data_IF_246604409949
#
_entry.id   IF_246604409949
#
_cell.length_a   1.000
_cell.length_b   1.000
_cell.length_c   1.000
_cell.angle_alpha   90.00
_cell.angle_beta   90.00
_cell.angle_gamma   90.00
#
_symmetry.space_group_name_H-M   'P 1'
#
loop_
_entity.id
_entity.type
_entity.pdbx_description
1 polymer ?
#
# COMPACT_ATOMS: atom_id res chain seq x y z
N UNK A 1 17.31 -3.16 -2.82
CA UNK A 1 17.08 -2.77 -4.27
C UNK A 1 18.65 -1.88 -4.65
N UNK A 2 19.09 -2.99 -5.86
CA UNK A 2 20.33 -2.70 -6.03
C UNK A 2 20.43 -2.11 -7.55
N UNK A 3 21.62 -2.09 -7.93
CA UNK A 3 22.65 -1.44 -9.46
C UNK A 3 21.45 -2.18 -10.15
N UNK A 4 21.74 -3.77 -10.29
CA UNK A 4 21.47 -4.38 -11.52
C UNK A 4 19.78 -4.63 -11.30
N UNK A 5 18.82 -4.38 -9.85
CA UNK A 5 17.19 -4.41 -9.96
C UNK A 5 17.12 -2.99 -9.22
N UNK A 6 17.26 -1.01 -10.02
CA UNK A 6 17.06 -0.42 -9.36
C UNK A 6 15.35 -0.11 -9.09
N UNK A 7 15.01 -1.21 -9.22
CA UNK A 7 13.07 -0.75 -8.64
C UNK A 7 12.61 -1.19 -7.95
N UNK A 8 11.60 -0.98 -6.98
CA UNK A 8 11.14 -1.78 -5.82
C UNK A 8 9.64 -1.54 -5.73
N UNK A 9 8.57 -2.10 -5.60
CA UNK A 9 7.16 -1.98 -5.65
C UNK A 9 6.59 -2.75 -4.68
N UNK A 10 5.09 -1.37 -4.01
CA UNK A 10 4.24 -1.52 -2.98
C UNK A 10 3.56 -1.50 -3.38
N UNK A 11 2.18 -2.01 -3.59
CA UNK A 11 0.92 -2.25 -3.64
C UNK A 11 -0.66 -2.10 -2.87
N UNK A 12 -1.42 -1.30 -3.12
CA UNK A 12 -2.37 -1.17 -1.90
C UNK A 12 -3.53 -0.34 -2.70
N UNK A 13 -4.63 -0.81 -2.44
CA UNK A 13 -5.95 -0.89 -2.55
C UNK A 13 -6.31 0.15 -1.82
N UNK A 14 -7.48 0.87 -2.33
CA UNK A 14 -8.45 2.00 -1.43
C UNK A 14 -9.92 1.49 -2.06
N UNK A 15 -10.60 1.46 -0.71
CA UNK A 15 -11.77 1.29 -0.63
C UNK A 15 -12.35 2.27 -1.89
N UNK A 16 -13.75 1.96 -1.95
CA UNK A 16 -14.69 2.31 -2.67
C UNK A 16 -15.56 3.61 -2.17
N UNK A 17 -16.01 3.40 -1.18
CA UNK A 17 -16.18 4.59 -0.19
C UNK A 17 -15.61 5.49 0.61
N UNK A 18 -14.55 5.36 0.35
CA UNK A 18 -13.38 6.39 0.92
C UNK A 18 -12.86 7.30 -0.16
N UNK A 19 -12.62 8.64 0.18
CA UNK A 19 -11.59 9.49 -0.58
C UNK A 19 -10.42 9.99 0.23
N UNK A 20 -9.18 9.80 -0.18
CA UNK A 20 -8.16 10.45 0.30
C UNK A 20 -7.72 11.89 0.28
N UNK A 21 -8.28 12.66 1.63
CA UNK A 21 -7.97 13.61 2.09
C UNK A 21 -6.55 14.68 2.12
N UNK A 22 -6.10 13.50 2.48
CA UNK A 22 -3.86 13.82 2.82
C UNK A 22 -3.35 12.65 2.71
N UNK A 23 -2.08 12.40 1.76
CA UNK A 23 -1.21 11.44 1.76
C UNK A 23 0.51 11.92 2.15
N UNK A 24 0.98 11.35 2.84
CA UNK A 24 2.07 11.33 3.30
C UNK A 24 3.11 9.95 3.13
N UNK A 25 4.13 9.66 2.85
CA UNK A 25 4.85 9.18 2.64
C UNK A 25 6.13 9.21 3.56
N UNK A 26 6.47 8.77 4.73
CA UNK A 26 7.89 8.84 5.67
C UNK A 26 8.16 7.63 5.10
N UNK A 27 9.84 7.71 4.97
CA UNK A 27 10.42 6.69 3.96
C UNK A 27 11.43 6.75 5.18
N UNK A 28 12.05 5.73 5.32
CA UNK A 28 13.32 5.11 6.42
C UNK A 28 14.14 4.46 5.18
N UNK A 29 15.21 4.96 4.78
CA UNK A 29 16.11 4.64 3.80
C UNK A 29 17.19 4.27 3.68
N UNK A 30 18.41 3.52 3.29
CA UNK A 30 20.03 3.35 4.08
C UNK A 30 20.70 3.24 2.61
N UNK A 31 21.60 4.32 1.90
CA UNK A 31 22.15 4.42 0.52
C UNK A 31 23.32 3.64 0.91
N UNK A 32 24.11 2.70 0.40
CA UNK A 32 25.19 2.25 -0.03
C UNK A 32 26.52 3.35 -0.25
N UNK A 33 27.54 3.06 0.99
CA UNK A 33 28.58 3.94 0.60
C UNK A 33 29.37 4.37 -0.67
N UNK A 34 28.96 3.70 -1.59
CA UNK A 34 29.40 3.53 -2.89
C UNK A 34 29.32 4.78 -3.76
N UNK A 35 28.15 5.14 -3.41
CA UNK A 35 27.39 6.17 -3.89
C UNK A 35 27.75 7.56 -4.15
N UNK A 36 27.75 7.71 -5.37
CA UNK A 36 28.42 9.87 -5.50
C UNK A 36 26.98 10.10 -4.74
N UNK A 37 27.52 11.41 -3.36
CA UNK A 37 26.48 12.57 -3.52
C UNK A 37 26.01 13.52 -4.53
N UNK A 38 25.00 13.67 -4.40
CA UNK A 38 24.15 15.38 -5.39
C UNK A 38 24.14 14.37 -6.62
N UNK A 39 24.98 13.20 -7.36
CA UNK A 39 24.05 12.81 -8.97
C UNK A 39 23.33 11.83 -8.13
N UNK A 40 23.51 10.53 -7.10
CA UNK A 40 22.51 9.72 -7.06
C UNK A 40 21.12 10.47 -6.57
N UNK A 41 20.22 9.64 -6.74
CA UNK A 41 18.83 9.88 -6.42
C UNK A 41 18.08 8.89 -6.34
N UNK A 42 16.98 8.91 -5.65
CA UNK A 42 15.61 7.73 -5.47
C UNK A 42 14.75 8.50 -5.91
N UNK A 43 13.71 8.28 -7.09
CA UNK A 43 13.17 8.87 -7.69
C UNK A 43 11.81 8.27 -6.60
N UNK A 44 10.76 8.57 -6.73
CA UNK A 44 9.25 7.86 -5.96
C UNK A 44 8.15 8.28 -7.33
N UNK A 45 7.45 7.51 -7.53
CA UNK A 45 6.01 7.07 -8.39
C UNK A 45 5.31 6.60 -7.78
N UNK A 46 3.68 7.54 -7.86
CA UNK A 46 2.64 6.81 -7.66
C UNK A 46 1.45 6.52 -8.98
N UNK A 47 1.22 5.59 -8.97
CA UNK A 47 0.55 5.28 -10.45
C UNK A 47 1.43 5.70 -11.25
N UNK A 48 2.50 5.48 -11.92
CA UNK A 48 3.34 5.62 -12.78
C UNK A 48 3.74 7.69 -12.91
N UNK A 49 3.57 8.30 -11.83
CA UNK A 49 3.37 9.40 -12.21
C UNK A 49 4.53 9.68 -10.80
N UNK A 50 5.47 10.76 -11.44
CA UNK A 50 6.77 11.04 -10.18
C UNK A 50 6.33 12.20 -9.28
N UNK A 51 6.00 11.56 -8.10
CA UNK A 51 5.67 12.29 -6.87
C UNK A 51 6.63 13.18 -6.47
N UNK A 52 8.20 12.61 -6.10
CA UNK A 52 9.21 13.46 -5.77
C UNK A 52 10.32 12.68 -6.21
N UNK A 53 11.59 13.63 -6.08
CA UNK A 53 13.11 13.21 -6.11
C UNK A 53 13.78 13.54 -4.85
N UNK A 54 13.78 12.59 -4.63
CA UNK A 54 15.49 12.76 -2.52
C UNK A 54 16.88 12.59 -3.38
N UNK A 55 17.46 13.46 -3.32
CA UNK A 55 18.69 13.66 -3.63
C UNK A 55 19.72 12.51 -2.44
N UNK A 56 20.51 11.88 -2.74
CA UNK A 56 21.31 11.34 -1.92
C UNK A 56 22.89 12.57 -1.56
N UNK A 57 22.48 12.66 -0.36
CA UNK A 57 23.61 13.58 0.30
C UNK A 57 24.94 12.54 1.26
N UNK A 58 26.05 13.05 1.06
CA UNK A 58 27.25 12.82 1.72
C UNK A 58 27.13 12.11 2.87
N UNK A 59 26.22 12.86 3.87
CA UNK A 59 26.31 12.16 5.68
C UNK A 59 25.01 11.55 5.93
N UNK A 60 24.79 11.09 4.35
CA UNK A 60 23.64 9.91 4.63
C UNK A 60 24.40 8.28 3.97
N UNK A 61 25.06 8.51 3.50
CA UNK A 61 26.13 7.38 3.05
C UNK A 61 26.18 6.50 4.01
N UNK A 62 25.78 4.97 3.87
CA UNK A 62 25.81 3.88 5.19
C UNK A 62 25.17 4.06 6.25
N UNK A 63 24.20 5.48 6.40
CA UNK A 63 23.38 5.48 7.41
C UNK A 63 22.22 5.30 7.29
N UNK A 64 21.18 5.20 8.30
CA UNK A 64 19.16 5.27 7.73
C UNK A 64 18.86 6.91 7.91
N UNK A 65 18.32 6.98 7.13
CA UNK A 65 18.10 8.48 7.05
C UNK A 65 16.42 8.37 6.32
N UNK A 66 15.85 9.40 7.47
CA UNK A 66 14.08 9.53 7.23
C UNK A 66 13.65 10.66 6.60
N UNK A 67 13.26 10.60 5.51
CA UNK A 67 12.30 11.23 4.80
C UNK A 67 10.97 11.34 4.23
N UNK A 68 10.15 12.50 4.09
CA UNK A 68 8.75 12.24 4.25
C UNK A 68 8.63 13.40 2.78
N UNK A 69 7.64 12.50 1.94
CA UNK A 69 7.44 13.27 0.73
C UNK A 69 5.77 12.93 0.88
N UNK A 70 5.06 14.28 0.62
CA UNK A 70 3.74 14.65 0.26
C UNK A 70 2.96 14.22 -1.03
N UNK A 71 2.25 13.19 -0.85
CA UNK A 71 1.85 12.08 -2.31
C UNK A 71 0.64 13.23 -3.24
N UNK A 72 0.60 13.52 -4.24
CA UNK A 72 -0.42 14.02 -5.14
C UNK A 72 -1.83 13.22 -4.82
N UNK A 73 -2.82 13.91 -4.30
CA UNK A 73 -4.32 13.06 -4.29
C UNK A 73 -4.77 12.72 -5.80
N UNK A 74 -4.53 13.91 -6.59
CA UNK A 74 -4.93 13.83 -7.89
C UNK A 74 -4.94 12.08 -8.96
N UNK A 75 -4.08 11.35 -8.32
CA UNK A 75 -3.09 10.39 -9.02
C UNK A 75 -3.76 8.85 -8.40
N UNK A 76 -4.56 9.30 -7.09
CA UNK A 76 -5.27 7.95 -6.66
C UNK A 76 -5.90 7.61 -7.08
N UNK A 77 -5.91 5.94 -7.12
CA UNK A 77 -6.98 5.36 -7.77
C UNK A 77 -7.45 4.45 -7.03
N UNK A 78 -8.36 3.27 -7.16
CA UNK A 78 -8.83 2.06 -6.40
C UNK A 78 -7.57 1.16 -6.14
N UNK A 79 -6.75 0.88 -6.94
CA UNK A 79 -5.19 -0.06 -6.88
C UNK A 79 -3.92 1.29 -7.09
N UNK A 80 -3.61 1.19 -6.11
CA UNK A 80 -2.18 2.22 -5.75
C UNK A 80 -1.16 1.53 -6.55
N UNK A 81 -0.12 1.50 -6.88
CA UNK A 81 1.12 1.14 -7.24
C UNK A 81 2.24 2.46 -6.59
N UNK A 82 2.80 2.28 -5.93
CA UNK A 82 4.19 2.93 -5.41
C UNK A 82 5.48 2.13 -6.16
N UNK A 83 6.13 3.00 -6.72
CA UNK A 83 7.44 2.70 -7.50
C UNK A 83 8.39 3.22 -7.06
N UNK A 84 9.72 2.60 -6.48
CA UNK A 84 10.44 3.51 -6.19
C UNK A 84 11.96 3.02 -7.11
N UNK A 85 12.85 4.34 -7.22
CA UNK A 85 13.79 3.99 -8.73
C UNK A 85 15.01 4.81 -8.22
N UNK A 86 15.83 3.60 -7.75
CA UNK A 86 17.24 4.12 -7.51
C UNK A 86 17.87 4.55 -8.66
N UNK A 87 18.52 5.68 -8.76
CA UNK A 87 19.37 6.14 -9.86
C UNK A 87 20.83 6.43 -9.49
N UNK A 88 21.51 5.31 -9.51
CA UNK A 88 23.13 5.31 -8.63
C UNK A 88 24.16 5.55 -9.36
N UNK A 89 24.75 6.53 -9.49
CA UNK A 89 26.35 7.00 -9.90
C UNK A 89 27.61 6.97 -9.06
N UNK A 90 28.62 5.70 -9.53
CA UNK A 90 29.45 5.72 -8.59
C UNK A 90 30.91 6.32 -9.41
N UNK A 91 31.19 6.90 -10.55
CA UNK A 91 32.19 7.11 -11.19
C UNK A 91 31.90 8.41 -12.55
N UNK A 92 32.33 9.57 -12.49
CA UNK A 92 32.15 10.82 -13.38
C UNK A 92 32.27 10.13 -15.04
N UNK A 93 33.15 9.13 -15.26
CA UNK A 93 33.09 8.84 -16.27
C UNK A 93 33.12 7.81 -16.67
N UNK A 94 32.19 7.30 -17.83
CA UNK A 94 31.70 5.82 -18.12
C UNK A 94 31.43 4.58 -17.55
N UNK A 95 29.87 5.06 -17.04
CA UNK A 95 29.29 4.10 -15.98
C UNK A 95 29.02 2.75 -16.38
N UNK A 96 28.86 1.97 -15.87
CA UNK A 96 27.95 0.62 -16.13
C UNK A 96 26.86 0.78 -15.17
N UNK A 97 25.59 1.17 -15.52
CA UNK A 97 24.63 0.91 -14.28
C UNK A 97 24.31 -0.03 -13.53
N UNK A 98 25.16 -1.39 -13.53
CA UNK A 98 24.15 -2.48 -13.75
C UNK A 98 25.61 -3.14 -12.48
N UNK A 99 25.74 -2.40 -11.61
CA UNK A 99 26.89 -3.23 -10.52
C UNK A 99 26.19 -3.52 -9.23
N UNK A 100 26.64 -4.69 -8.64
CA UNK A 100 26.04 -4.79 -7.28
C UNK A 100 26.39 -4.17 -6.03
N UNK A 101 27.40 -3.28 -6.22
CA UNK A 101 27.72 -2.47 -5.39
C UNK A 101 27.11 -1.48 -5.08
N UNK A 102 26.17 -1.00 -6.02
CA UNK A 102 25.18 -0.07 -5.82
C UNK A 102 23.91 -0.47 -5.11
N UNK A 103 23.63 -0.06 -3.91
CA UNK A 103 22.61 -0.19 -3.28
C UNK A 103 21.64 0.77 -2.55
N UNK A 104 20.54 0.67 -2.48
CA UNK A 104 19.72 1.04 -1.52
C UNK A 104 18.37 0.52 -0.90
N UNK A 105 18.54 0.13 0.10
CA UNK A 105 17.68 -0.53 1.09
C UNK A 105 16.57 0.20 1.97
N UNK A 106 15.29 -0.17 2.18
CA UNK A 106 14.33 1.02 2.40
C UNK A 106 13.92 -0.14 3.58
N UNK A 107 14.32 0.77 4.63
CA UNK A 107 13.90 0.18 6.04
C UNK A 107 12.30 0.12 6.36
N UNK A 108 11.95 -1.42 7.20
CA UNK A 108 10.45 -2.07 7.44
C UNK A 108 9.96 -0.58 8.50
N UNK A 109 10.77 0.43 8.71
CA UNK A 109 10.05 1.54 9.54
C UNK A 109 9.40 2.58 8.46
N UNK A 110 9.40 1.75 7.34
CA UNK A 110 8.83 3.20 6.51
C UNK A 110 7.20 2.63 6.51
N UNK A 111 6.63 3.73 6.87
CA UNK A 111 5.08 4.25 6.62
C UNK A 111 4.71 4.85 5.52
N UNK A 112 3.38 4.79 5.25
CA UNK A 112 2.40 5.49 4.13
C UNK A 112 1.04 5.97 5.24
N UNK A 113 0.94 6.86 5.43
CA UNK A 113 0.35 7.59 6.36
C UNK A 113 -0.74 8.21 5.20
N UNK A 114 -1.82 8.08 5.45
CA UNK A 114 -3.03 8.05 4.37
C UNK A 114 -4.62 8.75 5.73
N UNK A 115 -5.13 10.19 5.35
CA UNK A 115 -6.10 10.85 5.52
C UNK A 115 -7.25 10.63 4.92
N UNK A 116 -8.02 9.56 5.37
CA UNK A 116 -9.51 9.71 4.44
C UNK A 116 -10.46 9.85 4.94
N UNK A 117 -11.95 10.28 3.99
CA UNK A 117 -12.97 10.94 4.31
C UNK A 117 -13.90 10.09 3.96
N UNK A 118 -15.08 9.49 4.40
CA UNK A 118 -15.68 8.21 4.17
C UNK A 118 -17.06 9.14 3.42
N UNK A 119 -17.02 8.39 2.26
CA UNK A 119 -18.26 9.51 1.33
C UNK A 119 -19.62 8.91 2.20
N UNK A 120 -20.72 10.07 1.80
CA UNK A 120 -21.78 9.19 1.99
C UNK A 120 -22.85 8.90 0.88
N UNK A 121 -22.45 6.92 0.64
CA UNK A 121 -23.25 6.49 -0.25
C UNK A 121 -24.98 6.48 0.50
N UNK A 122 -25.35 6.44 -1.37
CA UNK A 122 -27.19 6.32 -0.95
C UNK A 122 -27.18 4.78 -0.58
N UNK A 123 -28.03 4.80 0.54
CA UNK A 123 -28.79 3.33 1.05
C UNK A 123 -29.40 2.55 0.15
N UNK A 124 -28.67 1.90 -0.71
CA UNK A 124 -29.26 0.84 -2.03
C UNK A 124 -28.73 -0.47 -2.08
N UNK A 125 -29.54 -1.49 -1.18
CA UNK A 125 -29.16 -2.90 -1.02
C UNK A 125 -28.35 -3.25 -2.39
N UNK A 126 -28.34 -2.62 -3.37
CA UNK A 126 -27.84 -3.21 -4.65
C UNK A 126 -26.04 -2.94 -4.45
N UNK A 127 -25.45 -2.12 -3.64
CA UNK A 127 -24.01 -2.29 -3.48
C UNK A 127 -23.30 -3.11 -2.58
N UNK A 128 -23.93 -4.15 -1.84
CA UNK A 128 -24.29 -4.71 -1.03
C UNK A 128 -22.69 -5.83 -1.31
N UNK A 129 -21.95 -6.07 -0.91
CA UNK A 129 -21.47 -6.18 0.03
C UNK A 129 -20.62 -4.59 0.60
N UNK A 130 -20.09 -4.05 0.11
CA UNK A 130 -19.52 -2.56 -0.06
C UNK A 130 -20.54 -1.96 1.06
N UNK A 131 -20.47 -1.29 1.95
CA UNK A 131 -19.14 -0.79 2.87
C UNK A 131 -18.88 -1.54 3.72
N UNK A 132 -19.22 -2.81 4.16
CA UNK A 132 -18.50 -3.78 5.06
C UNK A 132 -17.38 -4.44 5.00
N UNK A 133 -17.05 -5.21 3.39
CA UNK A 133 -16.30 -5.66 3.07
C UNK A 133 -16.05 -5.32 1.56
N UNK A 134 -14.89 -4.80 1.43
CA UNK A 134 -14.12 -4.20 -0.17
C UNK A 134 -12.84 -5.70 -0.39
N UNK A 135 -13.16 -6.12 -1.42
CA UNK A 135 -11.58 -6.53 -1.95
C UNK A 135 -10.78 -5.74 -2.28
N UNK A 136 -10.76 -4.45 -2.64
CA UNK A 136 -9.87 -3.98 -2.58
C UNK A 136 -8.94 -3.41 -1.31
N UNK A 137 -9.46 -3.40 0.03
CA UNK A 137 -8.98 -3.02 0.98
C UNK A 137 -8.15 -4.10 1.59
N UNK A 138 -6.90 -4.21 1.76
CA UNK A 138 -5.78 -4.76 2.18
C UNK A 138 -5.77 -4.78 3.98
N UNK A 139 -6.49 -4.07 4.26
CA UNK A 139 -6.75 -3.77 6.14
C UNK A 139 -7.42 -4.71 6.26
N UNK A 140 -7.16 -5.30 7.88
CA UNK A 140 -7.79 -6.13 8.23
C UNK A 140 -9.17 -6.12 8.97
N UNK A 141 -9.96 -6.47 8.07
CA UNK A 141 -11.83 -6.19 8.25
C UNK A 141 -12.17 -6.64 9.32
N UNK A 142 -12.67 -6.03 10.86
CA UNK A 142 -13.38 -6.66 11.77
C UNK A 142 -15.24 -6.12 11.20
N UNK A 143 -15.40 -7.76 10.97
CA UNK A 143 -16.74 -7.53 10.78
C UNK A 143 -17.67 -7.89 11.85
N UNK A 144 -18.68 -6.58 12.39
CA UNK A 144 -19.34 -7.07 13.02
C UNK A 144 -20.34 -8.05 12.94
N UNK A 145 -20.76 -9.27 13.54
CA UNK A 145 -22.04 -10.53 13.44
C UNK A 145 -22.64 -9.89 14.31
N UNK A 146 -24.11 -9.76 14.08
CA UNK A 146 -25.15 -9.91 15.15
C UNK A 146 -25.69 -11.46 14.82
N UNK A 147 -25.77 -12.02 15.79
CA UNK A 147 -26.88 -13.48 15.99
C UNK A 147 -27.68 -12.68 16.53
N UNK A 148 -28.93 -13.13 15.87
CA UNK A 148 -30.30 -13.02 16.26
C UNK A 148 -30.65 -14.09 17.58
N UNK A 149 -30.63 -13.55 19.37
CA UNK A 149 -30.55 -14.73 19.89
C UNK A 149 -31.87 -15.32 19.81
N UNK A 150 -32.38 -16.29 19.61
CA UNK A 150 -33.64 -17.03 19.99
C UNK A 150 -34.70 -16.79 20.99
N UNK A 151 -35.29 -15.69 21.55
CA UNK A 151 -36.02 -15.65 22.91
C UNK A 151 -37.07 -16.29 21.88
N UNK A 152 -37.19 -17.72 22.26
CA UNK A 152 -38.87 -18.25 22.42
C UNK A 152 -39.08 -20.13 21.34
N UNK A 153 -38.51 -21.27 22.55
CA UNK A 153 -39.15 -22.16 21.64
C UNK A 153 -38.30 -23.16 20.96
N UNK A 154 -38.26 -24.29 21.36
CA UNK A 154 -37.12 -25.38 20.30
C UNK A 154 -37.89 -25.40 18.95
N UNK A 155 -38.54 -24.87 18.41
CA UNK A 155 -39.34 -25.52 17.52
C UNK A 155 -39.22 -24.31 16.18
N UNK A 156 -39.45 -23.56 16.47
CA UNK A 156 -39.59 -22.40 14.68
C UNK A 156 -38.22 -20.89 15.25
N UNK A 157 -37.03 -21.75 14.45
CA UNK A 157 -36.11 -20.46 14.08
C UNK A 157 -34.84 -20.98 13.01
N UNK A 158 -35.41 -21.78 12.02
CA UNK A 158 -33.87 -22.01 11.76
C UNK A 158 -33.91 -21.83 10.24
N UNK A 159 -34.63 -20.97 9.41
CA UNK A 159 -35.15 -19.99 8.25
C UNK A 159 -34.79 -18.83 7.69
N UNK A 160 -34.74 -18.06 8.79
CA UNK A 160 -34.64 -16.58 8.21
C UNK A 160 -33.18 -15.63 8.07
N UNK A 161 -32.38 -16.25 8.34
CA UNK A 161 -30.72 -15.75 8.46
C UNK A 161 -29.51 -16.49 8.34
N UNK A 162 -29.78 -17.99 7.62
CA UNK A 162 -28.22 -18.56 7.04
C UNK A 162 -28.50 -18.45 5.90
N UNK A 163 -29.02 -17.69 4.87
CA UNK A 163 -29.09 -17.52 3.73
C UNK A 163 -27.67 -16.25 3.43
N UNK A 164 -27.79 -15.12 4.67
CA UNK A 164 -26.44 -13.64 4.68
C UNK A 164 -25.19 -14.59 5.23
N UNK A 165 -25.06 -15.57 6.21
CA UNK A 165 -24.24 -15.82 6.68
C UNK A 165 -23.38 -16.89 5.69
N UNK A 166 -23.79 -17.46 4.70
CA UNK A 166 -23.36 -18.68 3.99
C UNK A 166 -22.68 -17.58 2.77
N UNK A 167 -23.02 -16.34 2.12
CA UNK A 167 -22.25 -15.64 1.03
C UNK A 167 -21.07 -14.55 1.81
N UNK A 168 -21.18 -14.69 3.10
CA UNK A 168 -19.60 -13.77 3.48
C UNK A 168 -18.71 -15.06 3.20
N UNK A 169 -19.05 -15.77 3.91
CA UNK A 169 -17.91 -16.87 4.45
C UNK A 169 -17.02 -17.28 3.33
N UNK A 170 -18.09 -17.75 1.81
CA UNK A 170 -17.50 -17.84 1.07
C UNK A 170 -16.26 -16.82 0.14
N UNK A 171 -16.79 -15.75 0.28
CA UNK A 171 -16.31 -14.47 -0.05
C UNK A 171 -14.80 -14.45 0.56
N UNK A 172 -14.73 -14.31 1.71
CA UNK A 172 -13.40 -13.92 2.64
C UNK A 172 -12.56 -15.69 2.48
N UNK A 173 -13.08 -16.69 1.97
CA UNK A 173 -12.44 -18.01 2.26
C UNK A 173 -11.59 -17.87 0.30
N UNK A 174 -12.05 -17.19 -0.20
CA UNK A 174 -11.06 -17.46 -1.70
C UNK A 174 -9.94 -16.66 -1.57
N UNK A 175 -9.92 -15.32 -0.86
CA UNK A 175 -9.00 -14.25 -0.82
C UNK A 175 -8.09 -14.42 0.16
N UNK A 176 -8.39 -15.42 1.29
CA UNK A 176 -7.34 -16.33 2.09
C UNK A 176 -6.67 -17.25 1.27
N UNK A 177 -6.81 -17.51 0.55
CA UNK A 177 -6.26 -19.11 -0.38
C UNK A 177 -5.38 -18.45 -1.45
N UNK A 178 -5.39 -17.18 -2.43
CA UNK A 178 -4.60 -17.14 -3.65
C UNK A 178 -3.42 -16.59 -2.92
N UNK A 179 -3.31 -16.21 -1.57
CA UNK A 179 -2.04 -15.74 -1.11
C UNK A 179 -1.41 -16.77 -0.55
N UNK A 180 -1.49 -18.11 -0.69
CA UNK A 180 -0.58 -18.96 -0.57
C UNK A 180 -0.60 -20.09 -1.82
N UNK A 181 -0.52 -19.41 -3.07
CA UNK A 181 -0.21 -19.76 -4.16
C UNK A 181 0.77 -18.50 -4.89
#
# INVERSE_FOLDING_TARGET
MNGVNPLGYIEFGMRSDEIVSDAKLKLEYTPSPSLIPVQSQLKVYLNDELMGVLPITKEQLGKKTLAEITLNLLYFSDFNRLRFELIGHYQNSCEISTSNNLWLDIGRNSELGLVVQKLNLQNDLSYFPVPFFDPRDNRTNTLPMVFCWPTGGWFAASICNCRFVVWFAIGVAWSSISSFL
#
